data_IF_702906370623
#
_entry.id   IF_702906370623
#
_cell.length_a   1.000
_cell.length_b   1.000
_cell.length_c   1.000
_cell.angle_alpha   90.00
_cell.angle_beta   90.00
_cell.angle_gamma   90.00
#
_symmetry.space_group_name_H-M   'P 1'
#
loop_
_entity.id
_entity.type
_entity.pdbx_description
1 polymer ?
#
# COMPACT_ATOMS: atom_id res chain seq x y z
N UNK A 1 24.42 3.95 14.16
CA UNK A 1 23.00 3.85 13.65
C UNK A 1 21.74 3.58 14.04
N UNK A 2 20.46 3.70 13.94
CA UNK A 2 19.15 4.07 14.16
C UNK A 2 17.78 2.99 14.29
N UNK A 3 16.96 3.04 14.50
CA UNK A 3 15.94 1.65 14.01
C UNK A 3 15.42 2.61 13.05
N UNK A 4 14.93 1.17 11.62
CA UNK A 4 13.62 2.33 11.20
C UNK A 4 12.32 2.56 11.66
N UNK A 5 11.65 3.47 11.64
CA UNK A 5 10.46 3.69 12.19
C UNK A 5 9.26 3.47 11.18
N UNK A 6 8.15 2.88 11.84
CA UNK A 6 6.79 2.93 11.19
C UNK A 6 5.55 3.33 12.25
N UNK A 7 4.65 3.82 11.77
CA UNK A 7 3.33 4.03 12.45
C UNK A 7 2.18 3.23 11.52
N UNK A 8 1.38 3.14 12.05
CA UNK A 8 -0.01 3.31 11.68
C UNK A 8 -0.92 4.49 11.84
N UNK A 9 -1.41 5.12 11.00
CA UNK A 9 -1.77 6.13 10.25
C UNK A 9 -2.76 6.77 9.53
N UNK A 10 -4.05 7.24 9.71
CA UNK A 10 -5.08 7.14 8.13
C UNK A 10 -5.88 5.86 8.07
N UNK A 11 -5.87 5.11 9.34
CA UNK A 11 -6.30 3.98 8.82
C UNK A 11 -8.14 4.93 9.40
N UNK A 12 -8.56 4.75 10.74
CA UNK A 12 -9.36 5.21 11.16
C UNK A 12 -9.34 6.86 11.69
N UNK A 13 -8.30 6.87 11.70
CA UNK A 13 -7.52 8.64 12.16
C UNK A 13 -7.41 9.14 10.49
N UNK A 14 -7.79 11.04 11.16
CA UNK A 14 -8.31 11.56 9.95
C UNK A 14 -6.14 11.73 9.56
N UNK A 15 -6.17 12.52 8.12
CA UNK A 15 -5.29 12.84 7.48
C UNK A 15 -3.74 13.28 8.28
N UNK A 16 -4.71 14.07 8.91
CA UNK A 16 -3.58 14.69 10.26
C UNK A 16 -2.58 13.72 10.84
N UNK A 17 -3.00 12.71 11.24
CA UNK A 17 -2.31 11.58 11.97
C UNK A 17 -1.12 10.88 10.82
N UNK A 18 -1.19 11.10 9.49
CA UNK A 18 -0.10 10.62 8.46
C UNK A 18 0.89 11.63 8.77
N UNK A 19 0.49 13.38 8.86
CA UNK A 19 1.21 14.64 8.79
C UNK A 19 1.85 14.16 10.29
N UNK A 20 1.62 13.79 11.34
CA UNK A 20 2.08 13.65 12.50
C UNK A 20 3.06 13.02 12.81
N UNK A 21 2.80 11.52 12.04
CA UNK A 21 3.77 10.26 12.10
C UNK A 21 4.57 10.49 10.73
N UNK A 22 4.21 11.56 9.45
CA UNK A 22 5.90 11.58 9.07
C UNK A 22 6.56 12.52 9.62
N UNK A 23 6.28 13.61 10.40
CA UNK A 23 6.44 15.19 10.44
C UNK A 23 7.41 14.99 11.93
N UNK A 24 7.03 14.53 12.75
CA UNK A 24 7.15 14.06 14.40
C UNK A 24 7.67 12.61 14.81
N UNK A 25 7.57 11.91 14.17
CA UNK A 25 7.84 10.27 14.49
C UNK A 25 8.93 10.12 13.38
N UNK A 26 9.00 10.82 11.97
CA UNK A 26 10.08 10.35 11.11
C UNK A 26 9.81 9.02 10.72
N UNK A 27 8.59 8.68 10.30
CA UNK A 27 8.70 7.37 9.91
C UNK A 27 8.73 7.16 8.23
N UNK A 28 9.41 5.62 8.20
CA UNK A 28 9.53 5.79 6.94
C UNK A 28 8.76 5.13 5.80
N UNK A 29 7.58 4.77 6.49
CA UNK A 29 6.30 4.74 5.55
C UNK A 29 5.16 4.63 6.87
N UNK A 30 3.73 4.87 6.28
CA UNK A 30 3.04 4.82 6.59
C UNK A 30 2.26 3.13 6.54
N UNK A 31 1.54 2.80 7.60
CA UNK A 31 0.47 1.58 7.71
C UNK A 31 -0.83 2.00 7.50
N UNK A 32 -1.14 1.23 7.02
CA UNK A 32 -2.74 2.03 5.56
C UNK A 32 -2.90 3.00 5.12
N UNK A 33 -2.52 3.94 5.93
CA UNK A 33 -3.15 5.34 5.44
C UNK A 33 -4.04 5.82 4.16
N UNK A 34 -5.44 4.74 4.38
CA UNK A 34 -6.57 5.09 3.25
C UNK A 34 -7.33 6.07 3.43
N UNK A 35 -6.98 7.09 4.72
CA UNK A 35 -7.49 8.27 4.63
C UNK A 35 -6.56 9.32 4.22
N UNK A 36 -5.50 8.93 3.85
CA UNK A 36 -4.15 10.54 3.10
C UNK A 36 -5.48 10.89 2.33
N UNK A 37 -6.22 10.12 1.43
CA UNK A 37 -6.93 10.92 0.33
C UNK A 37 -7.69 12.12 -0.03
N UNK A 38 -8.16 12.11 1.41
CA UNK A 38 -8.83 13.46 2.23
C UNK A 38 -8.30 14.53 2.04
N UNK A 39 -6.84 14.62 2.05
CA UNK A 39 -6.02 15.94 1.90
C UNK A 39 -5.34 15.84 0.65
N UNK A 40 -5.18 16.64 -0.41
CA UNK A 40 -4.88 16.79 -1.45
C UNK A 40 -3.41 16.86 -1.56
N UNK A 41 -2.75 18.31 -0.27
CA UNK A 41 -1.51 18.03 -0.03
C UNK A 41 -1.03 17.30 0.10
N UNK A 42 -1.41 16.46 1.27
CA UNK A 42 -0.57 15.11 1.73
C UNK A 42 -0.84 14.49 0.67
N UNK A 43 -1.65 14.35 -0.45
CA UNK A 43 -1.26 13.31 -1.36
C UNK A 43 -0.34 13.46 -2.31
N UNK A 44 0.37 14.91 -2.53
CA UNK A 44 0.99 15.42 -3.74
C UNK A 44 2.35 15.13 -2.49
N UNK A 45 2.25 15.27 -1.03
CA UNK A 45 3.87 14.92 -0.51
C UNK A 45 4.00 13.28 -0.45
N UNK A 46 2.94 12.28 -0.51
CA UNK A 46 3.07 11.20 -0.59
C UNK A 46 3.74 10.82 -1.95
N UNK A 47 3.33 10.97 -3.24
CA UNK A 47 3.73 11.20 -4.60
C UNK A 47 5.18 11.67 -4.71
N UNK A 48 5.58 12.85 -3.95
CA UNK A 48 6.78 13.32 -4.78
C UNK A 48 7.64 12.48 -3.66
N UNK A 49 7.65 12.68 -2.42
CA UNK A 49 8.29 11.65 -1.90
C UNK A 49 8.43 9.71 -1.87
N UNK A 50 7.26 9.57 -2.45
CA UNK A 50 7.52 8.14 -2.98
C UNK A 50 7.31 7.76 -1.83
N UNK A 51 6.61 8.33 -0.35
CA UNK A 51 6.11 7.83 0.89
C UNK A 51 5.12 6.10 0.88
N UNK A 52 5.52 5.09 1.11
CA UNK A 52 4.70 4.16 1.09
C UNK A 52 3.38 3.88 2.13
N UNK A 53 2.40 3.73 1.61
CA UNK A 53 1.19 3.41 2.01
C UNK A 53 1.13 1.80 2.05
N UNK A 54 1.00 0.45 3.26
CA UNK A 54 0.55 -0.36 3.21
C UNK A 54 -0.82 -0.94 3.77
N UNK A 55 -1.61 -0.89 2.57
CA UNK A 55 -2.76 -0.78 2.37
C UNK A 55 -3.06 -2.47 2.65
N UNK A 56 -4.49 -2.14 3.62
CA UNK A 56 -4.85 -3.86 4.27
C UNK A 56 -6.51 -3.57 3.45
N UNK A 57 -7.01 -4.29 2.40
CA UNK A 57 -7.97 -4.33 2.11
C UNK A 57 -9.16 -5.43 2.45
N UNK A 58 -8.90 -6.56 2.83
CA UNK A 58 -9.44 -7.07 3.58
C UNK A 58 -9.49 -6.81 5.32
N UNK A 59 -9.09 -6.22 5.47
CA UNK A 59 -8.90 -5.43 7.02
C UNK A 59 -9.65 -4.33 6.93
N UNK A 60 -9.67 -3.69 6.02
CA UNK A 60 -10.30 -2.17 5.72
C UNK A 60 -11.73 -2.37 5.79
N UNK A 61 -12.39 -3.61 5.06
CA UNK A 61 -13.57 -3.99 4.90
C UNK A 61 -14.32 -4.33 6.08
N UNK A 62 -13.36 -5.06 6.89
CA UNK A 62 -14.07 -5.86 7.77
C UNK A 62 -14.21 -5.11 9.07
N UNK A 63 -13.22 -3.74 9.00
CA UNK A 63 -13.20 -2.97 10.39
C UNK A 63 -14.48 -1.74 9.75
N UNK A 64 -14.89 -2.20 8.69
CA UNK A 64 -16.23 -1.21 8.25
C UNK A 64 -15.58 0.16 7.89
N UNK A 65 -14.18 0.60 7.69
CA UNK A 65 -13.89 1.59 6.79
C UNK A 65 -14.47 1.94 5.49
N UNK A 66 -14.57 0.63 4.95
CA UNK A 66 -15.33 0.85 3.63
C UNK A 66 -16.22 -0.39 3.82
N UNK A 67 -17.73 -0.01 2.66
CA UNK A 67 -18.91 -1.01 3.20
C UNK A 67 -17.96 -1.96 2.26
N UNK A 68 -17.71 -2.32 0.95
CA UNK A 68 -17.07 -3.40 0.58
C UNK A 68 -15.76 -2.82 -0.65
N UNK A 69 -15.51 -3.73 -1.03
CA UNK A 69 -14.03 -3.94 -1.62
C UNK A 69 -14.01 -2.96 -2.91
N UNK A 70 -15.71 -3.07 -3.50
CA UNK A 70 -15.38 -1.88 -5.13
C UNK A 70 -15.94 -0.92 -4.50
N UNK A 71 -15.66 -0.31 -3.18
CA UNK A 71 -15.88 0.89 -2.71
C UNK A 71 -14.12 1.41 -1.70
N UNK A 72 -13.07 0.66 -2.26
CA UNK A 72 -12.30 0.76 -1.87
C UNK A 72 -11.02 1.81 -2.80
N UNK A 73 -10.19 2.76 -1.93
CA UNK A 73 -9.68 3.94 -2.66
C UNK A 73 -8.35 3.49 -3.44
N UNK A 74 -8.02 2.42 -3.24
CA UNK A 74 -6.89 1.69 -3.54
C UNK A 74 -6.48 1.90 -5.27
N UNK A 75 -6.93 1.52 -5.93
CA UNK A 75 -7.17 1.90 -7.24
C UNK A 75 -7.07 3.42 -7.78
N UNK A 76 -7.56 4.58 -6.96
CA UNK A 76 -7.45 5.73 -7.09
C UNK A 76 -6.06 6.31 -5.86
N UNK A 77 -5.52 5.62 -5.53
CA UNK A 77 -3.96 5.90 -5.00
C UNK A 77 -3.53 5.22 -5.58
N UNK A 78 -3.09 4.16 -6.57
CA UNK A 78 -2.52 4.17 -7.78
C UNK A 78 -2.21 5.02 -9.11
N UNK A 79 -4.08 5.29 -9.34
CA UNK A 79 -3.92 6.45 -10.02
C UNK A 79 -3.02 7.45 -10.02
N UNK A 80 -2.96 8.00 -8.75
CA UNK A 80 -2.52 9.10 -7.97
C UNK A 80 -0.67 9.12 -8.27
N UNK A 81 -0.36 7.95 -8.33
CA UNK A 81 1.30 7.64 -8.45
C UNK A 81 1.60 7.52 -7.00
N UNK A 82 0.36 7.27 -5.92
CA UNK A 82 0.82 6.94 -4.36
C UNK A 82 1.69 5.19 -4.26
N UNK A 83 2.47 5.34 -3.86
CA UNK A 83 3.41 4.25 -3.54
C UNK A 83 2.38 3.09 -2.77
N UNK A 84 1.29 3.47 -2.84
CA UNK A 84 0.74 1.86 -2.34
C UNK A 84 0.67 0.76 -2.75
N UNK A 85 0.60 -0.34 -1.37
CA UNK A 85 0.90 -1.91 -1.73
C UNK A 85 -0.39 -2.55 -1.25
N UNK A 86 -0.26 -3.99 -1.23
CA UNK A 86 -1.41 -4.86 -0.90
C UNK A 86 -0.49 -5.68 0.14
N UNK A 87 -1.59 -5.68 1.41
CA UNK A 87 -1.24 -6.28 3.13
C UNK A 87 -2.40 -7.39 3.22
N UNK A 88 -1.74 -8.06 4.43
CA UNK A 88 -2.83 -9.13 5.02
C UNK A 88 -3.31 -8.37 6.33
N UNK A 89 -2.92 -8.20 7.06
CA UNK A 89 -2.91 -7.57 8.44
C UNK A 89 -2.53 -8.37 9.02
N UNK A 90 -4.12 -8.62 9.76
CA UNK A 90 -4.47 -10.27 10.75
C UNK A 90 -4.88 -11.03 9.69
N UNK A 91 -4.06 -11.82 9.19
CA UNK A 91 -5.16 -12.71 7.69
C UNK A 91 -6.08 -13.60 8.45
N UNK A 92 -5.95 -14.34 9.96
CA UNK A 92 -6.71 -15.11 10.46
C UNK A 92 -8.21 -14.89 10.94
N UNK A 93 -8.00 -13.05 11.26
CA UNK A 93 -9.12 -12.57 11.23
C UNK A 93 -9.90 -12.02 10.66
N UNK A 94 -9.53 -11.22 9.43
CA UNK A 94 -9.85 -10.37 8.31
C UNK A 94 -10.29 -11.67 6.80
N UNK A 95 -9.73 -12.94 6.86
CA UNK A 95 -10.20 -13.93 6.02
C UNK A 95 -9.47 -14.18 4.59
N UNK A 96 -7.86 -13.97 4.55
CA UNK A 96 -7.60 -13.83 3.90
C UNK A 96 -6.26 -13.56 4.23
N UNK A 97 -4.87 -14.41 3.04
CA UNK A 97 -3.64 -14.06 3.42
C UNK A 97 -3.55 -12.66 2.04
N UNK A 98 -1.93 -12.68 2.13
CA UNK A 98 -1.65 -11.40 0.73
C UNK A 98 -2.46 -11.52 -0.76
N UNK A 99 -2.09 -13.39 -0.69
CA UNK A 99 -2.71 -13.81 -1.86
C UNK A 99 -4.17 -13.64 -1.59
N UNK A 100 -5.29 -13.96 -1.05
CA UNK A 100 -6.18 -13.36 -1.43
C UNK A 100 -6.57 -12.10 -1.35
N UNK A 101 -5.77 -11.01 -0.82
CA UNK A 101 -6.04 -9.85 -0.42
C UNK A 101 -5.66 -9.48 -2.03
N UNK A 102 -4.69 -9.77 -2.98
CA UNK A 102 -4.20 -9.66 -4.71
C UNK A 102 -5.43 -9.71 -5.27
N UNK A 103 -6.40 -11.13 -5.10
CA UNK A 103 -7.35 -11.70 -5.95
C UNK A 103 -8.74 -10.60 -5.58
N UNK A 104 -8.73 -10.78 -4.27
CA UNK A 104 -10.02 -9.84 -4.14
C UNK A 104 -10.18 -8.59 -4.39
N UNK A 105 -9.16 -7.49 -4.50
CA UNK A 105 -8.69 -6.19 -4.63
C UNK A 105 -8.53 -5.93 -6.60
N UNK A 106 -8.10 -6.98 -7.16
CA UNK A 106 -8.37 -7.45 -8.51
C UNK A 106 -9.30 -7.61 -9.03
N UNK A 107 -10.58 -8.55 -8.43
CA UNK A 107 -11.73 -8.18 -8.95
C UNK A 107 -12.81 -6.96 -9.34
N UNK A 108 -13.00 -6.75 -7.34
CA UNK A 108 -13.75 -6.20 -7.20
C UNK A 108 -13.23 -4.58 -7.66
N UNK A 109 -11.76 -4.28 -7.86
CA UNK A 109 -11.73 -2.96 -8.64
C UNK A 109 -11.33 -2.84 -9.85
N UNK A 110 -11.48 -4.32 -10.71
CA UNK A 110 -11.42 -4.27 -12.09
C UNK A 110 -9.75 -3.95 -12.23
N UNK A 111 -8.32 -4.58 -11.05
CA UNK A 111 -6.92 -3.67 -11.74
C UNK A 111 -6.93 -4.26 -12.61
N UNK A 112 -6.11 -3.90 -13.58
CA UNK A 112 -5.10 -4.54 -14.52
C UNK A 112 -4.21 -5.28 -14.11
N UNK A 113 -3.53 -5.96 -15.49
CA UNK A 113 -2.45 -6.59 -14.52
C UNK A 113 -1.21 -5.83 -14.38
N UNK A 114 -0.90 -4.87 -15.15
CA UNK A 114 -0.27 -3.47 -14.80
C UNK A 114 -0.31 -2.90 -13.52
N UNK A 115 -1.37 -2.90 -12.82
CA UNK A 115 -2.06 -2.58 -11.67
C UNK A 115 -1.43 -3.32 -10.53
N UNK A 116 -1.61 -4.51 -10.92
CA UNK A 116 -1.45 -5.93 -9.82
C UNK A 116 0.30 -5.71 -9.93
N UNK A 117 0.94 -5.77 -11.16
CA UNK A 117 2.71 -5.50 -11.03
C UNK A 117 2.64 -4.51 -10.26
N UNK A 118 2.76 -3.29 -10.46
CA UNK A 118 2.88 -2.33 -9.98
C UNK A 118 2.48 -2.05 -8.26
N UNK A 119 2.21 -3.15 -7.90
CA UNK A 119 1.29 -2.99 -6.27
C UNK A 119 2.81 -4.26 -6.13
N UNK A 120 2.95 -4.99 -6.88
CA UNK A 120 3.93 -5.85 -6.18
C UNK A 120 5.35 -5.34 -6.30
N UNK A 121 5.75 -5.07 -6.61
CA UNK A 121 6.90 -3.72 -7.07
C UNK A 121 6.90 -2.73 -6.09
N UNK A 122 5.72 -2.30 -5.86
CA UNK A 122 6.04 -0.94 -4.63
C UNK A 122 6.59 -1.99 -3.02
N UNK A 123 5.81 -3.37 -3.53
CA UNK A 123 6.15 -3.76 -1.71
C UNK A 123 7.70 -4.13 -2.00
N UNK A 124 8.00 -4.54 -2.94
CA UNK A 124 10.17 -4.49 -2.84
C UNK A 124 10.26 -3.09 -2.41
N UNK A 125 9.89 -2.00 -3.18
CA UNK A 125 10.38 -0.72 -2.99
C UNK A 125 10.50 -0.46 -1.42
N UNK A 126 9.09 -0.32 -1.12
CA UNK A 126 8.85 0.07 0.75
C UNK A 126 9.53 -0.95 1.55
N UNK A 127 10.16 -2.27 0.86
CA UNK A 127 10.10 -3.06 1.88
C UNK A 127 11.85 -2.59 2.59
N UNK A 128 12.65 -2.72 3.64
CA UNK A 128 13.82 -2.68 4.27
C UNK A 128 15.17 -3.21 4.02
N UNK A 129 14.57 -4.53 2.88
CA UNK A 129 16.02 -5.01 2.45
C UNK A 129 16.76 -4.00 1.62
N UNK A 130 18.09 -4.61 1.49
CA UNK A 130 19.04 -3.74 0.66
C UNK A 130 18.98 -3.62 -0.23
N UNK A 131 19.44 -2.80 -1.15
CA UNK A 131 19.16 -2.42 -2.31
C UNK A 131 19.40 -3.54 -3.57
N UNK A 132 20.34 -4.58 -3.05
CA UNK A 132 20.45 -5.36 -4.07
C UNK A 132 19.28 -6.09 -4.09
N UNK A 133 19.49 -6.59 -2.89
CA UNK A 133 18.08 -7.38 -2.80
C UNK A 133 16.89 -6.83 -3.58
N UNK A 134 16.25 -5.23 -3.46
CA UNK A 134 15.19 -4.54 -3.62
C UNK A 134 15.33 -5.15 -5.74
N UNK A 135 16.36 -5.00 -5.87
CA UNK A 135 16.80 -4.90 -7.24
C UNK A 135 16.83 -6.04 -8.16
N UNK A 136 16.88 -7.26 -7.36
CA UNK A 136 17.02 -8.45 -7.64
C UNK A 136 15.16 -8.77 -7.85
N UNK A 137 14.58 -8.69 -6.76
CA UNK A 137 13.27 -9.21 -6.51
C UNK A 137 11.97 -8.03 -8.10
N UNK A 138 12.91 -6.70 -7.96
CA UNK A 138 12.49 -5.64 -9.28
C UNK A 138 12.61 -7.19 -10.59
N UNK A 139 14.05 -7.35 -10.39
CA UNK A 139 14.09 -7.79 -12.02
C UNK A 139 13.31 -9.24 -12.13
N UNK A 140 13.02 -10.08 -10.69
CA UNK A 140 12.45 -11.23 -10.98
C UNK A 140 11.07 -10.98 -11.26
N UNK A 141 10.32 -9.68 -11.20
CA UNK A 141 9.03 -9.56 -11.18
C UNK A 141 8.93 -9.44 -12.90
N UNK A 142 9.83 -8.61 -13.28
CA UNK A 142 10.08 -8.32 -14.72
C UNK A 142 9.94 -9.36 -16.03
N UNK A 143 11.02 -10.23 -15.03
CA UNK A 143 10.93 -11.81 -15.72
C UNK A 143 9.78 -12.07 -16.18
N UNK A 144 9.26 -12.74 -14.89
CA UNK A 144 7.68 -13.17 -14.71
C UNK A 144 6.81 -12.14 -15.97
N UNK A 145 6.36 -11.51 -15.75
CA UNK A 145 6.13 -10.47 -16.56
C UNK A 145 6.40 -11.05 -18.39
N UNK A 146 7.74 -11.14 -18.43
CA UNK A 146 7.85 -10.92 -19.95
C UNK A 146 7.32 -12.32 -20.39
N UNK A 147 7.80 -13.74 -19.26
CA UNK A 147 7.51 -15.28 -19.93
C UNK A 147 6.25 -15.10 -19.59
N UNK A 148 5.03 -14.48 -19.01
CA UNK A 148 3.85 -14.25 -19.21
C UNK A 148 2.92 -13.67 -20.59
N UNK A 149 3.99 -13.30 -21.26
CA UNK A 149 2.95 -12.66 -22.68
C UNK A 149 3.35 -13.58 -24.05
#
# INVERSE_FOLDING_TARGET
EGWLTVAHAGEEGPAEYVWQALDLLKVQRIDHGVRSLEDKKLVERLVDEQVPLTVCPLSNVKLQLFRSLEQHNLKAMLDQGVCATVNSDDPAYFGGYVEDNFSAVQSALKLSREDVVQLAKNSFRASFLPVDDKQRYLAEIDQVMTASS
#
